data_IF_728025009474
#
_entry.id   IF_728025009474
#
_cell.length_a   1.000
_cell.length_b   1.000
_cell.length_c   1.000
_cell.angle_alpha   90.00
_cell.angle_beta   90.00
_cell.angle_gamma   90.00
#
_symmetry.space_group_name_H-M   'P 1'
#
loop_
_entity.id
_entity.type
_entity.pdbx_description
1 polymer ?
#
# COMPACT_ATOMS: atom_id res chain seq x y z
N UNK A 1 -5.04 -2.73 -17.92
CA UNK A 1 -5.16 -3.06 -16.43
C UNK A 1 -3.94 -3.69 -15.51
N UNK A 2 -4.60 -3.17 -14.29
CA UNK A 2 -3.50 -4.10 -13.51
C UNK A 2 -4.23 -4.48 -12.37
N UNK A 3 -3.55 -5.46 -11.74
CA UNK A 3 -3.95 -6.57 -10.85
C UNK A 3 -3.16 -6.41 -9.46
N UNK A 4 -3.69 -6.64 -8.49
CA UNK A 4 -3.13 -6.23 -6.93
C UNK A 4 -3.56 -7.80 -6.32
N UNK A 5 -2.01 -8.38 -6.07
CA UNK A 5 -2.04 -9.36 -4.61
C UNK A 5 -1.54 -8.45 -3.93
N UNK A 6 -2.16 -8.98 -2.69
CA UNK A 6 -2.00 -8.32 -1.42
C UNK A 6 -1.79 -9.26 0.14
N UNK A 7 -0.66 -8.95 0.71
CA UNK A 7 -0.75 -9.98 1.97
C UNK A 7 0.19 -9.08 2.75
N UNK A 8 -0.49 -9.20 4.33
CA UNK A 8 -0.39 -8.65 5.68
C UNK A 8 -1.11 -9.28 6.42
N UNK A 9 -0.56 -8.72 8.06
CA UNK A 9 -1.49 -9.81 8.81
C UNK A 9 -2.57 -8.95 9.50
N UNK A 10 -3.26 -9.55 9.69
CA UNK A 10 -4.82 -9.50 10.15
C UNK A 10 -5.18 -8.56 11.74
N UNK A 11 -3.86 -8.53 11.92
CA UNK A 11 -3.87 -7.84 13.81
C UNK A 11 -2.57 -7.65 13.99
N UNK A 12 -2.14 -6.61 14.76
CA UNK A 12 -1.34 -5.77 15.85
C UNK A 12 -1.09 -5.51 16.42
N UNK A 13 0.03 -4.81 17.47
CA UNK A 13 -0.54 -4.22 18.20
C UNK A 13 -0.11 -2.58 18.22
N UNK A 14 -0.32 -1.85 18.89
CA UNK A 14 -0.51 -0.28 18.84
C UNK A 14 0.81 0.22 18.83
N UNK A 15 1.43 1.52 18.02
CA UNK A 15 2.95 1.63 17.42
C UNK A 15 3.71 0.46 17.42
N UNK A 16 3.58 -0.78 17.23
CA UNK A 16 4.34 -1.48 15.97
C UNK A 16 4.14 -1.83 14.60
N UNK A 17 5.54 -1.79 13.74
CA UNK A 17 5.50 -1.41 12.76
C UNK A 17 5.06 -2.67 11.90
N UNK A 18 4.16 -2.64 10.75
CA UNK A 18 3.16 -3.51 10.51
C UNK A 18 4.17 -3.61 8.83
N UNK A 19 4.40 -5.42 8.31
CA UNK A 19 4.49 -4.75 6.82
C UNK A 19 3.71 -5.56 6.37
N UNK A 20 3.59 -4.98 4.53
CA UNK A 20 2.63 -5.74 3.90
C UNK A 20 3.22 -5.59 2.43
N UNK A 21 2.88 -6.65 2.00
CA UNK A 21 3.74 -7.11 0.68
C UNK A 21 2.37 -7.12 -0.61
N UNK A 22 2.83 -6.58 -1.73
CA UNK A 22 1.77 -5.69 -2.75
C UNK A 22 2.92 -6.59 -3.87
N UNK A 23 2.08 -7.22 -4.78
CA UNK A 23 2.39 -7.63 -6.06
C UNK A 23 1.51 -7.15 -6.80
N UNK A 24 2.10 -6.39 -8.07
CA UNK A 24 1.90 -5.66 -8.93
C UNK A 24 1.74 -6.30 -10.23
N UNK A 25 0.86 -6.69 -10.94
CA UNK A 25 0.62 -7.57 -12.31
C UNK A 25 -0.01 -6.62 -13.43
N UNK A 26 1.28 -6.56 -14.25
CA UNK A 26 0.52 -5.67 -15.14
C UNK A 26 -0.06 -6.70 -16.10
N UNK A 27 -1.48 -6.90 -16.41
CA UNK A 27 -2.02 -7.64 -17.03
C UNK A 27 -2.25 -7.19 -18.90
N UNK A 28 -1.53 -5.70 -18.89
CA UNK A 28 -1.64 -5.82 -20.99
C UNK A 28 -0.63 -6.37 -21.62
N UNK A 29 -0.78 -6.56 -22.55
CA UNK A 29 -0.07 -6.30 -23.77
C UNK A 29 1.19 -5.43 -24.11
N UNK A 30 1.26 -4.64 -23.56
CA UNK A 30 2.41 -3.56 -23.58
C UNK A 30 3.24 -3.41 -22.38
N UNK A 31 4.17 -2.80 -22.57
CA UNK A 31 4.88 -2.46 -21.18
C UNK A 31 4.42 -0.81 -20.73
N UNK A 32 4.37 -1.05 -19.07
CA UNK A 32 4.37 0.42 -18.41
C UNK A 32 4.74 0.82 -17.79
N UNK A 33 5.06 2.28 -17.63
CA UNK A 33 6.07 2.88 -16.52
C UNK A 33 5.25 3.29 -15.62
N UNK A 34 5.13 3.12 -13.99
CA UNK A 34 4.71 3.04 -13.19
C UNK A 34 5.44 3.59 -12.08
N UNK A 35 4.85 4.71 -11.06
CA UNK A 35 4.93 5.68 -10.44
C UNK A 35 3.60 5.54 -9.20
N UNK A 36 4.33 5.09 -7.80
CA UNK A 36 3.85 5.21 -6.82
C UNK A 36 3.61 5.99 -5.72
N UNK A 37 2.35 6.28 -5.16
CA UNK A 37 2.85 6.93 -4.44
C UNK A 37 1.66 6.83 -3.16
N UNK A 38 1.87 7.64 -2.01
CA UNK A 38 0.53 7.89 -1.01
C UNK A 38 -0.32 9.02 -0.93
N UNK A 39 -1.88 8.94 -0.55
CA UNK A 39 -2.63 9.64 -0.29
C UNK A 39 -1.94 10.08 1.45
N UNK A 40 -1.75 11.21 1.96
CA UNK A 40 -1.60 11.30 3.43
C UNK A 40 -2.89 11.76 3.73
N UNK A 41 -3.95 12.13 3.25
CA UNK A 41 -5.40 12.59 4.30
C UNK A 41 -5.91 11.43 4.56
N UNK A 42 -5.80 10.01 4.15
CA UNK A 42 -6.48 8.75 4.11
C UNK A 42 -5.70 8.34 5.98
N UNK A 43 -4.29 8.03 5.43
CA UNK A 43 -3.35 8.08 6.68
C UNK A 43 -3.86 8.59 8.02
N UNK A 44 -3.80 9.89 7.85
CA UNK A 44 -4.61 10.67 8.93
C UNK A 44 -5.79 10.82 9.16
N UNK A 45 -6.90 10.13 8.86
CA UNK A 45 -8.08 10.06 9.19
C UNK A 45 -7.99 8.35 9.72
N UNK A 46 -7.16 7.61 9.60
CA UNK A 46 -7.05 6.15 10.00
C UNK A 46 -5.94 6.08 11.18
N UNK A 47 -5.53 7.50 11.29
CA UNK A 47 -4.79 7.15 12.32
C UNK A 47 -3.44 6.53 12.41
N UNK A 48 -2.83 6.12 11.43
CA UNK A 48 -1.84 5.64 11.32
C UNK A 48 -0.59 6.34 10.49
N UNK A 49 1.01 5.82 10.60
CA UNK A 49 1.78 6.89 9.57
C UNK A 49 2.54 5.39 8.41
N UNK A 50 2.71 5.53 7.40
CA UNK A 50 3.47 5.13 6.28
C UNK A 50 4.71 5.26 6.50
N UNK A 51 5.90 3.84 6.90
CA UNK A 51 7.04 4.64 6.96
C UNK A 51 8.09 4.74 5.40
N UNK A 52 8.80 5.31 5.75
CA UNK A 52 9.51 5.30 4.14
C UNK A 52 8.37 6.29 3.29
N UNK A 53 8.40 5.33 2.16
CA UNK A 53 8.37 6.03 0.77
C UNK A 53 7.24 6.81 1.01
N UNK A 54 7.38 8.07 0.47
CA UNK A 54 5.88 9.20 0.20
C UNK A 54 5.59 9.02 -1.20
N UNK A 55 6.73 8.52 -2.18
CA UNK A 55 6.24 8.46 -4.29
C UNK A 55 7.82 7.59 -4.28
N UNK A 56 7.71 6.50 -4.89
CA UNK A 56 8.32 6.01 -5.62
C UNK A 56 8.42 5.38 -6.99
N UNK A 57 9.65 6.13 -8.34
CA UNK A 57 9.13 5.51 -9.56
C UNK A 57 9.55 4.16 -9.17
N UNK A 58 8.32 3.08 -9.54
CA UNK A 58 8.63 1.39 -9.96
C UNK A 58 9.39 1.10 -11.05
N UNK A 59 9.21 2.54 -12.57
CA UNK A 59 9.93 2.39 -13.58
C UNK A 59 8.65 1.26 -14.64
N UNK A 60 9.88 0.84 -15.22
CA UNK A 60 9.20 0.02 -16.31
C UNK A 60 8.53 -1.04 -15.68
N UNK A 61 7.72 -1.79 -16.25
CA UNK A 61 6.67 -2.97 -16.12
C UNK A 61 6.35 -4.11 -17.35
N UNK A 62 6.88 -4.86 -18.21
CA UNK A 62 6.65 -5.42 -18.93
C UNK A 62 5.21 -5.72 -19.16
N UNK A 63 4.41 -6.36 -20.62
CA UNK A 63 3.48 -6.84 -20.84
C UNK A 63 3.58 -8.52 -19.70
N UNK A 64 2.53 -9.10 -18.95
CA UNK A 64 2.47 -9.65 -18.06
C UNK A 64 3.27 -9.85 -17.18
N UNK A 65 4.27 -8.76 -16.93
CA UNK A 65 4.92 -9.30 -15.53
C UNK A 65 4.38 -8.85 -14.26
N UNK A 66 5.35 -9.30 -13.11
CA UNK A 66 4.95 -8.55 -12.07
C UNK A 66 5.95 -7.93 -11.20
N UNK A 67 5.55 -6.64 -10.34
CA UNK A 67 6.48 -5.86 -9.17
C UNK A 67 5.97 -6.16 -8.14
N UNK A 68 6.99 -6.57 -7.07
CA UNK A 68 6.87 -6.72 -5.52
C UNK A 68 7.39 -5.90 -4.62
N UNK A 69 6.37 -5.13 -4.50
CA UNK A 69 6.73 -3.86 -3.26
C UNK A 69 6.25 -4.14 -1.88
N UNK A 70 7.11 -4.13 -0.51
CA UNK A 70 7.19 -4.17 1.03
C UNK A 70 6.73 -2.70 1.04
N UNK A 71 5.86 -2.53 2.14
CA UNK A 71 5.31 -1.23 2.80
C UNK A 71 5.00 -2.15 3.85
N UNK A 72 5.56 -0.55 5.07
CA UNK A 72 5.16 -0.54 6.19
C UNK A 72 4.84 0.63 6.82
N UNK A 73 3.90 0.56 7.77
CA UNK A 73 3.07 1.60 8.99
C UNK A 73 3.41 1.05 10.32
N UNK A 74 3.20 2.22 11.13
CA UNK A 74 2.74 2.61 12.60
C UNK A 74 1.56 2.83 12.35
N UNK A 75 0.62 1.87 13.14
CA UNK A 75 -1.09 2.39 13.30
C UNK A 75 -0.76 3.18 15.14
N UNK A 76 -1.28 4.15 14.97
CA UNK A 76 -1.36 4.99 16.64
C UNK A 76 -2.62 5.63 16.85
N UNK A 77 -3.26 4.39 17.03
CA UNK A 77 -4.75 4.24 18.06
C UNK A 77 -5.03 2.86 18.00
N UNK A 78 -5.76 2.47 18.47
CA UNK A 78 -6.34 0.64 18.51
C UNK A 78 -7.33 0.68 18.13
N UNK A 79 -7.76 -0.24 17.57
CA UNK A 79 -9.53 -0.61 16.85
C UNK A 79 -9.22 -1.28 15.49
N UNK A 80 -10.04 -1.46 15.00
CA UNK A 80 -9.96 -1.97 13.57
C UNK A 80 -9.81 -0.58 12.63
N UNK A 81 -8.66 -0.99 12.06
CA UNK A 81 -7.86 0.00 10.82
C UNK A 81 -8.10 -0.22 9.21
N UNK A 82 -9.11 0.92 8.54
CA UNK A 82 -8.85 0.14 7.22
C UNK A 82 -7.77 0.97 6.82
N UNK A 83 -6.78 0.07 5.63
CA UNK A 83 -5.01 0.14 5.60
C UNK A 83 -5.77 0.55 3.44
N UNK A 84 -5.35 1.80 3.05
CA UNK A 84 -5.60 2.27 1.92
C UNK A 84 -4.89 3.60 1.51
N UNK A 85 -4.92 4.43 0.79
CA UNK A 85 -4.05 5.19 0.46
C UNK A 85 -3.39 5.37 -0.61
N UNK A 86 -3.33 4.16 -1.34
CA UNK A 86 -2.06 3.77 -2.30
C UNK A 86 -2.56 4.45 -3.53
N UNK A 87 -1.82 4.89 -4.66
CA UNK A 87 -1.98 5.24 -5.84
C UNK A 87 -0.59 5.03 -6.87
N UNK A 88 -1.02 4.04 -7.60
CA UNK A 88 -0.21 3.60 -8.72
C UNK A 88 -0.51 4.68 -10.09
N UNK A 89 0.67 5.35 -10.65
CA UNK A 89 0.47 5.80 -11.96
C UNK A 89 0.77 5.52 -13.20
N UNK A 90 0.00 4.80 -14.49
CA UNK A 90 0.79 4.66 -15.33
C UNK A 90 1.29 5.63 -16.19
N UNK A 91 2.15 6.36 -16.14
CA UNK A 91 2.90 7.60 -16.52
C UNK A 91 3.03 7.56 -18.31
N UNK A 92 2.94 6.52 -18.99
CA UNK A 92 2.85 6.28 -20.57
C UNK A 92 1.56 6.55 -20.40
N UNK A 93 0.08 6.30 -19.87
CA UNK A 93 -0.79 6.51 -20.27
C UNK A 93 -1.68 7.74 -19.54
N UNK A 94 -0.56 8.33 -18.29
CA UNK A 94 -1.41 8.95 -17.49
C UNK A 94 -2.78 8.83 -17.03
N UNK A 95 -2.93 7.35 -16.44
CA UNK A 95 -3.85 6.89 -15.92
C UNK A 95 -3.27 6.29 -14.35
N UNK A 96 -4.42 6.81 -13.25
CA UNK A 96 -4.02 6.43 -11.91
C UNK A 96 -4.86 5.52 -11.54
N UNK A 97 -4.62 4.32 -10.82
CA UNK A 97 -5.07 3.11 -10.02
C UNK A 97 -5.34 3.62 -8.92
N UNK A 98 -6.58 4.30 -7.80
CA UNK A 98 -5.96 4.50 -6.50
C UNK A 98 -7.09 3.57 -5.91
N UNK A 99 -5.99 2.51 -4.95
CA UNK A 99 -5.75 2.03 -3.79
C UNK A 99 -6.61 1.95 -2.58
N UNK A 100 -7.49 2.55 -2.44
CA UNK A 100 -8.69 3.28 -1.19
C UNK A 100 -8.59 2.75 0.00
N UNK A 101 -8.95 1.47 -0.24
CA UNK A 101 -9.16 0.40 1.14
C UNK A 101 -8.70 -0.82 0.36
N UNK A 102 -7.61 -1.46 0.98
CA UNK A 102 -7.30 -2.64 0.37
C UNK A 102 -6.82 -3.58 1.47
N UNK A 103 -7.10 -3.69 2.74
CA UNK A 103 -6.41 -4.17 3.99
C UNK A 103 -7.42 -3.85 5.23
N UNK A 104 -7.30 -4.53 5.54
CA UNK A 104 -8.06 -3.63 7.88
C UNK A 104 -7.00 -4.72 8.09
N UNK A 105 -6.82 -3.92 9.27
CA UNK A 105 -5.78 -4.00 10.18
C UNK A 105 -6.10 -4.41 11.54
N UNK A 106 -6.86 -5.32 13.04
CA UNK A 106 -7.01 -5.26 14.07
C UNK A 106 -5.97 -4.52 15.13
N UNK A 107 -5.97 -3.41 15.62
CA UNK A 107 -5.11 -2.89 16.35
C UNK A 107 -5.31 -3.24 18.02
N UNK A 108 -4.41 -3.69 18.14
CA UNK A 108 -4.37 -4.11 20.19
C UNK A 108 -3.73 -3.14 20.67
N UNK A 109 -4.34 -2.95 22.20
CA UNK A 109 -3.16 -2.15 22.86
C UNK A 109 -1.95 -2.76 23.83
N UNK A 110 -0.99 -2.39 23.56
CA UNK A 110 0.22 -2.68 24.26
C UNK A 110 -0.11 -2.63 25.67
N UNK A 111 -0.17 -4.42 26.59
CA UNK A 111 0.22 -3.97 27.58
C UNK A 111 1.63 -3.82 27.98
N UNK A 112 1.72 -3.00 29.26
CA UNK A 112 2.96 -2.42 29.57
C UNK A 112 2.57 -3.16 30.78
N UNK A 113 3.55 -4.59 31.42
CA UNK A 113 3.59 -4.64 32.89
C UNK A 113 4.31 -4.30 33.70
#
# INVERSE_FOLDING_TARGET
YVYFLIRGQGQCYVEEAQKFSIRILNCTQRTMDLSLSFDNSFSKREQFLWIGIISKQLGKLDAHQTYDIELQLVPLTCGLKRIGGLRLTDLTMRHTYDLEDFHHLFVLPKLVL
#
